data_IF_438371332173
#
_entry.id   IF_438371332173
#
_cell.length_a   1.000
_cell.length_b   1.000
_cell.length_c   1.000
_cell.angle_alpha   90.00
_cell.angle_beta   90.00
_cell.angle_gamma   90.00
#
_symmetry.space_group_name_H-M   'P 1'
#
loop_
_entity.id
_entity.type
_entity.pdbx_description
1 polymer ?
#
# COMPACT_ATOMS: atom_id res chain seq x y z
N UNK A 1 30.20 -27.15 -24.64
CA UNK A 1 28.86 -28.46 -24.70
C UNK A 1 28.45 -29.17 -26.00
N UNK A 2 28.40 -28.33 -27.12
CA UNK A 2 28.17 -29.08 -28.28
C UNK A 2 29.04 -29.58 -29.05
N UNK A 3 30.19 -29.45 -29.02
CA UNK A 3 31.60 -29.89 -29.35
C UNK A 3 32.07 -31.18 -28.97
N UNK A 4 31.67 -31.53 -27.54
CA UNK A 4 32.01 -32.89 -26.70
C UNK A 4 31.46 -33.72 -26.80
N UNK A 5 29.63 -33.54 -27.86
CA UNK A 5 28.84 -34.84 -27.89
C UNK A 5 29.48 -35.71 -29.02
N UNK A 6 30.35 -34.93 -29.49
CA UNK A 6 30.66 -35.93 -30.84
C UNK A 6 32.30 -36.38 -30.55
N UNK A 7 33.10 -35.56 -29.56
CA UNK A 7 34.76 -35.49 -29.56
C UNK A 7 34.89 -35.85 -27.53
N UNK A 8 35.26 -37.07 -27.66
CA UNK A 8 35.22 -37.47 -25.79
C UNK A 8 36.58 -37.25 -25.59
N UNK A 9 36.94 -36.25 -25.26
CA UNK A 9 38.58 -36.10 -24.86
C UNK A 9 38.42 -36.46 -22.92
N UNK A 10 39.77 -37.19 -22.44
CA UNK A 10 39.21 -37.52 -21.22
C UNK A 10 39.59 -35.80 -20.34
N UNK A 11 38.77 -35.86 -19.16
CA UNK A 11 39.18 -34.95 -18.47
C UNK A 11 40.12 -35.05 -17.88
N UNK A 12 41.48 -33.92 -17.84
CA UNK A 12 42.59 -33.59 -16.93
C UNK A 12 42.31 -33.28 -15.50
N UNK A 13 42.34 -33.89 -14.33
CA UNK A 13 42.76 -33.48 -13.37
C UNK A 13 41.54 -33.53 -12.54
N UNK A 14 40.86 -34.70 -13.33
CA UNK A 14 39.18 -34.70 -12.25
C UNK A 14 38.74 -35.07 -10.92
N UNK A 15 39.97 -35.04 -9.92
CA UNK A 15 39.82 -35.36 -8.42
C UNK A 15 40.26 -34.14 -7.80
N UNK A 16 40.74 -32.90 -8.92
CA UNK A 16 40.36 -31.51 -8.02
C UNK A 16 39.15 -31.34 -8.03
N UNK A 17 39.02 -31.69 -9.74
CA UNK A 17 37.56 -30.80 -10.04
C UNK A 17 36.20 -31.56 -9.52
N UNK A 18 36.39 -32.85 -8.51
CA UNK A 18 35.83 -33.30 -7.97
C UNK A 18 35.61 -32.44 -6.33
N UNK A 19 36.60 -32.14 -5.78
CA UNK A 19 37.01 -31.95 -4.65
C UNK A 19 37.04 -30.21 -4.42
N UNK A 20 36.94 -29.50 -5.40
CA UNK A 20 36.36 -28.44 -5.65
C UNK A 20 35.16 -28.05 -5.28
N UNK A 21 34.48 -28.75 -6.50
CA UNK A 21 32.88 -29.02 -6.38
C UNK A 21 32.12 -29.35 -5.34
N UNK A 22 33.24 -30.41 -4.23
CA UNK A 22 32.27 -30.82 -2.97
C UNK A 22 32.66 -29.98 -1.81
N UNK A 23 33.37 -28.89 -1.58
CA UNK A 23 33.82 -27.76 -0.90
C UNK A 23 32.89 -26.86 -1.21
N UNK A 24 32.58 -26.62 -2.22
CA UNK A 24 31.43 -25.37 -2.65
C UNK A 24 29.94 -26.19 -2.58
N UNK A 25 29.73 -27.30 -2.50
CA UNK A 25 28.46 -27.74 -1.97
C UNK A 25 28.17 -27.68 -0.38
N UNK A 26 29.73 -27.95 0.10
CA UNK A 26 29.96 -27.85 1.80
C UNK A 26 29.79 -26.39 2.51
N UNK A 27 30.47 -25.54 1.75
CA UNK A 27 30.33 -24.05 1.97
C UNK A 27 29.12 -23.79 1.84
N UNK A 28 28.25 -23.90 0.75
CA UNK A 28 26.64 -23.15 -0.24
C UNK A 28 26.44 -23.69 1.09
N UNK A 29 26.21 -25.24 1.82
CA UNK A 29 24.91 -26.01 2.53
C UNK A 29 25.31 -25.17 3.69
N UNK A 30 26.46 -24.90 4.70
CA UNK A 30 26.97 -24.04 5.65
C UNK A 30 26.42 -22.80 5.58
N UNK A 31 26.64 -21.77 4.08
CA UNK A 31 25.49 -20.59 4.42
C UNK A 31 24.52 -20.49 4.18
N UNK A 32 23.36 -21.45 3.89
CA UNK A 32 22.04 -22.02 3.66
C UNK A 32 21.65 -21.68 5.27
N UNK A 33 22.42 -22.83 5.77
CA UNK A 33 22.03 -23.05 7.16
C UNK A 33 22.08 -21.59 8.36
N UNK A 34 22.90 -21.11 7.71
CA UNK A 34 23.28 -19.86 8.28
C UNK A 34 22.33 -18.77 8.32
N UNK A 35 22.24 -18.70 7.22
CA UNK A 35 21.10 -17.61 6.62
C UNK A 35 20.12 -17.47 7.18
N UNK A 36 19.53 -19.04 7.04
CA UNK A 36 18.26 -19.27 7.50
C UNK A 36 18.04 -19.09 8.78
N UNK A 37 19.12 -19.30 9.54
CA UNK A 37 18.78 -18.71 11.33
C UNK A 37 18.82 -17.04 11.58
N UNK A 38 19.66 -16.70 10.23
CA UNK A 38 19.59 -14.86 10.90
C UNK A 38 18.27 -14.62 9.93
N UNK A 39 17.96 -15.39 9.28
CA UNK A 39 16.36 -14.83 8.50
C UNK A 39 15.44 -14.88 9.35
N UNK A 40 15.38 -16.15 10.05
CA UNK A 40 14.21 -16.11 11.18
C UNK A 40 14.36 -15.52 12.27
N UNK A 41 15.47 -15.37 12.96
CA UNK A 41 15.23 -14.18 13.90
C UNK A 41 15.32 -12.46 13.47
N UNK A 42 15.48 -12.09 12.25
CA UNK A 42 15.53 -10.93 11.97
C UNK A 42 13.98 -10.82 11.22
N UNK A 43 13.38 -11.82 11.16
CA UNK A 43 11.92 -11.65 9.95
C UNK A 43 12.25 -11.14 9.24
N UNK A 44 13.15 -11.84 8.27
CA UNK A 44 13.58 -11.11 7.17
C UNK A 44 13.19 -12.42 6.01
N UNK A 45 12.43 -11.99 4.97
CA UNK A 45 11.73 -12.89 3.91
C UNK A 45 12.88 -13.03 2.92
N UNK A 46 13.44 -11.41 2.66
CA UNK A 46 14.30 -11.08 1.15
C UNK A 46 15.45 -12.29 1.79
N UNK A 47 16.03 -12.36 2.98
CA UNK A 47 17.43 -12.81 3.71
C UNK A 47 17.49 -14.71 3.64
N UNK A 48 15.58 -14.79 3.74
CA UNK A 48 15.33 -16.16 3.35
C UNK A 48 15.24 -16.76 2.46
N UNK A 49 14.77 -15.78 0.75
CA UNK A 49 15.26 -15.94 -0.31
C UNK A 49 16.29 -16.28 -0.70
N UNK A 50 17.15 -15.48 -0.33
CA UNK A 50 18.83 -15.45 -0.43
C UNK A 50 19.15 -17.18 0.60
N UNK A 51 18.76 -17.05 0.81
CA UNK A 51 19.22 -18.51 1.30
C UNK A 51 18.67 -19.85 0.47
N UNK A 52 17.39 -19.56 0.31
CA UNK A 52 17.14 -20.87 -1.06
C UNK A 52 17.88 -20.76 -1.92
N UNK A 53 18.27 -19.90 -2.57
CA UNK A 53 19.44 -19.25 -3.55
C UNK A 53 20.54 -20.18 -3.26
N UNK A 54 21.14 -19.89 -2.12
CA UNK A 54 22.69 -20.95 -1.79
C UNK A 54 22.44 -22.75 -1.83
N UNK A 55 21.18 -22.81 -1.21
CA UNK A 55 20.79 -24.33 -1.40
C UNK A 55 20.32 -24.61 -2.77
N UNK A 56 19.47 -24.20 -3.88
CA UNK A 56 19.72 -24.09 -5.74
C UNK A 56 21.29 -24.30 -6.01
N UNK A 57 22.07 -23.36 -5.32
CA UNK A 57 23.50 -23.76 -6.05
C UNK A 57 24.20 -24.47 -5.95
N UNK A 58 23.88 -25.31 -4.59
CA UNK A 58 24.41 -26.74 -4.00
C UNK A 58 23.78 -27.85 -4.94
N UNK A 59 22.76 -27.73 -5.34
CA UNK A 59 21.62 -28.52 -6.02
C UNK A 59 22.39 -28.84 -7.41
N UNK A 60 23.05 -27.37 -7.82
CA UNK A 60 23.36 -27.17 -9.39
C UNK A 60 24.78 -28.06 -9.37
N UNK A 61 25.79 -28.34 -8.03
CA UNK A 61 26.97 -28.16 -8.14
C UNK A 61 26.91 -29.98 -7.91
N UNK A 62 25.71 -30.35 -7.47
CA UNK A 62 25.54 -31.78 -7.62
C UNK A 62 25.31 -32.33 -8.68
N UNK A 63 24.43 -31.78 -9.42
CA UNK A 63 24.73 -32.28 -10.98
C UNK A 63 25.60 -32.30 -11.74
N UNK A 64 26.51 -31.34 -11.76
CA UNK A 64 27.93 -31.39 -12.16
C UNK A 64 28.58 -32.17 -11.71
N UNK A 65 28.97 -32.82 -10.52
CA UNK A 65 29.50 -33.53 -9.61
C UNK A 65 29.15 -35.22 -10.71
N UNK A 66 27.72 -35.48 -10.46
CA UNK A 66 27.47 -36.81 -11.15
C UNK A 66 27.34 -36.50 -12.37
N UNK A 67 27.97 -35.40 -13.66
CA UNK A 67 27.93 -35.22 -14.41
C UNK A 67 29.22 -35.71 -14.85
N UNK A 68 30.55 -35.33 -13.89
CA UNK A 68 31.92 -35.23 -14.15
C UNK A 68 31.64 -37.06 -13.41
N UNK A 69 31.59 -37.62 -12.67
CA UNK A 69 31.71 -39.25 -12.16
C UNK A 69 31.13 -39.78 -13.54
N UNK A 70 29.90 -39.78 -13.85
CA UNK A 70 29.67 -40.23 -15.07
C UNK A 70 30.52 -40.52 -16.55
N UNK A 71 31.18 -39.08 -16.72
CA UNK A 71 31.63 -39.23 -17.73
C UNK A 71 33.24 -39.98 -17.49
N UNK A 72 33.64 -39.56 -16.56
CA UNK A 72 34.94 -40.38 -16.15
C UNK A 72 34.61 -42.40 -15.73
N UNK A 73 33.73 -42.34 -15.93
CA UNK A 73 33.33 -43.84 -16.11
C UNK A 73 32.74 -44.47 -17.66
N UNK A 74 32.74 -43.30 -18.66
CA UNK A 74 32.83 -43.84 -19.84
C UNK A 74 31.68 -43.02 -20.57
N UNK A 75 30.63 -42.72 -19.89
CA UNK A 75 29.69 -42.32 -20.27
C UNK A 75 29.56 -40.65 -20.47
N UNK A 76 30.24 -40.14 -21.35
CA UNK A 76 30.26 -38.49 -21.40
C UNK A 76 29.45 -38.17 -22.00
N UNK A 77 27.81 -38.32 -22.73
CA UNK A 77 26.94 -37.37 -22.55
C UNK A 77 26.50 -36.96 -21.47
N UNK A 78 27.08 -37.68 -19.89
CA UNK A 78 26.26 -37.08 -19.12
C UNK A 78 27.20 -35.55 -18.40
N UNK A 79 28.10 -35.15 -18.57
CA UNK A 79 28.44 -34.07 -18.60
C UNK A 79 27.77 -32.97 -19.57
N UNK A 80 27.55 -33.05 -20.64
CA UNK A 80 26.31 -32.60 -21.33
C UNK A 80 25.09 -32.19 -21.05
N UNK A 81 24.80 -33.56 -20.38
CA UNK A 81 23.56 -33.34 -20.05
C UNK A 81 23.04 -32.44 -18.68
N UNK A 82 24.38 -33.01 -17.81
CA UNK A 82 24.08 -32.21 -16.81
C UNK A 82 24.59 -30.51 -16.83
N UNK A 83 24.97 -29.98 -18.13
CA UNK A 83 25.57 -28.79 -18.63
C UNK A 83 24.10 -28.24 -18.96
N UNK A 84 23.31 -28.94 -19.84
CA UNK A 84 21.92 -28.25 -19.89
C UNK A 84 20.94 -28.35 -18.79
N UNK A 85 20.76 -29.39 -17.89
CA UNK A 85 20.09 -29.20 -16.66
C UNK A 85 20.72 -28.13 -15.91
N UNK A 86 21.71 -27.57 -15.52
CA UNK A 86 21.84 -26.45 -14.99
C UNK A 86 22.01 -25.38 -15.36
N UNK A 87 21.82 -25.20 -17.07
CA UNK A 87 21.54 -24.25 -17.75
C UNK A 87 19.83 -23.83 -17.52
N UNK A 88 19.31 -25.32 -17.36
CA UNK A 88 17.92 -24.78 -17.11
C UNK A 88 17.54 -24.15 -16.00
N UNK A 89 17.93 -24.82 -14.60
CA UNK A 89 18.10 -24.14 -13.33
C UNK A 89 18.23 -22.90 -13.16
N UNK A 90 19.68 -22.29 -14.09
CA UNK A 90 19.88 -21.09 -14.09
C UNK A 90 19.01 -19.74 -14.71
N UNK A 91 18.84 -20.22 -15.96
CA UNK A 91 17.53 -19.26 -16.32
C UNK A 91 16.21 -19.44 -15.95
N UNK A 92 15.38 -20.79 -15.24
CA UNK A 92 14.67 -20.42 -13.79
C UNK A 92 14.56 -19.69 -12.80
N UNK A 93 15.60 -19.90 -12.34
CA UNK A 93 15.76 -18.90 -11.11
C UNK A 93 16.04 -17.54 -11.64
N UNK A 94 17.01 -16.97 -12.57
CA UNK A 94 16.91 -15.76 -12.84
C UNK A 94 15.62 -15.05 -13.99
N UNK A 95 14.66 -16.21 -14.06
CA UNK A 95 13.41 -15.35 -14.52
C UNK A 95 12.28 -15.07 -13.09
N UNK A 96 12.60 -16.19 -11.99
CA UNK A 96 12.06 -16.06 -11.00
C UNK A 96 12.13 -14.90 -10.07
N UNK A 97 13.47 -14.70 -10.28
CA UNK A 97 14.23 -13.85 -9.23
C UNK A 97 14.16 -11.93 -10.46
N UNK A 98 13.66 -11.99 -11.80
CA UNK A 98 13.26 -10.86 -12.21
C UNK A 98 11.97 -10.37 -12.34
N UNK A 99 10.79 -11.41 -12.11
CA UNK A 99 9.62 -11.36 -11.52
C UNK A 99 9.44 -11.03 -10.37
N UNK A 100 10.26 -11.79 -9.47
CA UNK A 100 9.95 -11.34 -7.96
C UNK A 100 10.38 -9.69 -7.82
N UNK A 101 11.48 -9.39 -8.80
CA UNK A 101 11.94 -7.94 -8.50
C UNK A 101 11.14 -6.82 -8.91
N UNK A 102 10.06 -7.09 -10.12
CA UNK A 102 9.05 -6.62 -10.85
C UNK A 102 8.21 -6.18 -10.06
N UNK A 103 7.62 -7.41 -9.57
CA UNK A 103 6.51 -7.39 -8.56
C UNK A 103 6.81 -6.26 -7.22
N UNK A 104 8.17 -6.47 -6.32
CA UNK A 104 8.22 -5.21 -5.59
C UNK A 104 8.27 -3.93 -5.97
N UNK A 105 8.65 -3.68 -7.56
CA UNK A 105 8.56 -2.10 -8.16
C UNK A 105 6.83 -2.05 -8.37
N UNK A 106 6.10 -2.79 -8.60
CA UNK A 106 4.52 -2.91 -8.63
C UNK A 106 4.21 -2.35 -7.56
N UNK A 107 3.44 -1.43 -7.48
CA UNK A 107 2.61 -1.63 -5.44
C UNK A 107 1.67 -2.48 -5.75
N UNK A 108 1.77 -3.41 -5.17
CA UNK A 108 1.09 -4.47 -4.61
C UNK A 108 0.25 -4.65 -3.32
N UNK A 109 -1.29 -4.48 -3.95
CA UNK A 109 -1.98 -4.48 -2.85
C UNK A 109 -1.33 -5.41 -1.47
N UNK A 110 -1.83 -5.42 -0.42
CA UNK A 110 -2.23 -5.98 0.98
C UNK A 110 -3.17 -7.58 0.26
N UNK A 111 -3.42 -8.99 0.98
CA UNK A 111 -3.92 -9.55 1.11
C UNK A 111 -5.51 -9.29 1.18
N UNK A 112 -6.40 -9.61 -0.07
CA UNK A 112 -7.62 -9.60 0.16
C UNK A 112 -8.37 -9.75 1.16
N UNK A 113 -8.08 -10.61 2.15
CA UNK A 113 -8.82 -11.40 3.32
C UNK A 113 -8.09 -9.90 4.52
N UNK A 114 -6.59 -9.18 4.38
CA UNK A 114 -6.68 -8.39 5.02
C UNK A 114 -7.10 -6.51 4.79
N UNK A 115 -7.66 -6.90 3.73
CA UNK A 115 -8.47 -5.44 3.24
C UNK A 115 -9.66 -5.88 3.87
N UNK A 116 -10.21 -6.80 4.15
CA UNK A 116 -11.91 -6.94 4.73
C UNK A 116 -11.66 -6.63 5.91
N UNK A 117 -10.88 -7.23 6.93
CA UNK A 117 -10.43 -7.02 8.19
C UNK A 117 -9.99 -5.96 8.65
N UNK A 118 -9.25 -5.00 7.84
CA UNK A 118 -8.92 -3.34 8.23
C UNK A 118 -10.36 -2.86 8.21
N UNK A 119 -11.16 -3.03 6.60
CA UNK A 119 -12.37 -2.39 6.54
C UNK A 119 -13.62 -2.89 7.70
N UNK A 120 -13.36 -3.82 8.48
CA UNK A 120 -14.39 -4.15 8.75
C UNK A 120 -14.22 -3.23 10.58
N UNK A 121 -12.86 -3.32 10.66
CA UNK A 121 -12.35 -2.64 11.59
C UNK A 121 -12.54 -0.94 12.09
N UNK A 122 -12.21 -0.63 10.70
CA UNK A 122 -12.25 0.84 10.55
C UNK A 122 -13.83 1.13 10.54
N UNK A 123 -14.63 0.81 9.96
CA UNK A 123 -15.94 0.86 9.71
C UNK A 123 -17.00 0.85 11.55
N UNK A 124 -16.47 0.43 12.43
CA UNK A 124 -16.91 0.10 13.49
C UNK A 124 -16.57 1.56 14.80
N UNK A 125 -15.23 2.32 14.17
CA UNK A 125 -14.80 3.32 14.92
C UNK A 125 -15.72 4.38 14.72
N UNK A 126 -16.00 4.77 16.16
CA UNK A 126 -17.44 5.71 16.20
C UNK A 126 -16.87 7.31 15.46
N UNK A 127 -17.87 7.82 15.13
CA UNK A 127 -18.29 9.24 14.47
C UNK A 127 -17.70 8.58 13.22
N UNK A 128 -17.16 7.61 12.43
CA UNK A 128 -17.30 7.12 11.10
C UNK A 128 -18.39 6.51 10.91
N UNK A 129 -18.69 6.77 9.59
CA UNK A 129 -20.37 7.00 8.84
C UNK A 129 -20.07 5.27 8.11
N UNK A 130 -19.41 6.09 7.23
CA UNK A 130 -18.44 4.74 6.47
C UNK A 130 -16.88 5.04 5.68
N UNK A 131 -16.61 3.62 5.19
CA UNK A 131 -15.64 3.73 4.66
C UNK A 131 -15.32 3.78 3.50
N UNK A 132 -15.05 4.53 2.44
CA UNK A 132 -15.29 4.27 0.90
C UNK A 132 -14.45 4.09 0.05
N UNK A 133 -13.00 4.70 0.65
CA UNK A 133 -12.00 4.17 0.14
C UNK A 133 -10.94 3.36 0.89
N UNK A 134 -10.32 2.36 -0.12
CA UNK A 134 -9.24 2.04 1.07
C UNK A 134 -8.32 1.37 0.07
N UNK A 135 -7.40 2.14 -0.17
CA UNK A 135 -6.17 1.56 -0.71
C UNK A 135 -4.98 1.00 -0.25
N UNK A 136 -4.46 0.07 -0.23
CA UNK A 136 -3.26 -0.24 0.64
C UNK A 136 -1.85 -0.84 -0.36
N UNK A 137 -1.10 -0.81 0.03
CA UNK A 137 0.40 -0.66 -1.21
C UNK A 137 1.37 -1.56 0.02
N UNK A 138 1.94 -2.22 -0.43
CA UNK A 138 2.94 -3.38 0.23
C UNK A 138 4.51 -2.18 -0.60
N UNK A 139 5.25 -1.97 0.30
CA UNK A 139 6.58 -1.82 0.33
C UNK A 139 7.76 -1.97 0.86
N UNK A 140 8.18 -3.37 0.14
CA UNK A 140 9.12 -4.20 0.49
C UNK A 140 8.41 -4.97 2.07
N UNK A 141 9.18 -5.03 2.92
CA UNK A 141 8.07 -5.63 4.42
C UNK A 141 7.23 -5.28 5.29
N UNK A 142 7.34 -3.65 4.76
CA UNK A 142 6.33 -2.48 5.34
C UNK A 142 4.31 -2.48 4.48
N UNK A 143 3.88 -2.05 5.02
CA UNK A 143 2.61 -2.12 4.14
C UNK A 143 1.93 -0.58 4.46
N UNK A 144 1.37 0.28 3.74
CA UNK A 144 1.05 1.38 4.03
C UNK A 144 -0.66 1.58 3.53
N UNK A 145 -1.87 2.81 4.19
CA UNK A 145 -3.06 2.35 3.90
C UNK A 145 -3.68 4.00 3.38
N UNK A 146 -3.91 4.18 2.18
CA UNK A 146 -5.04 5.53 1.90
C UNK A 146 -6.18 5.65 2.51
N UNK A 147 -6.84 5.94 3.30
CA UNK A 147 -8.00 5.32 3.94
C UNK A 147 -9.24 6.78 3.75
N UNK A 148 -10.49 6.80 3.18
CA UNK A 148 -10.92 7.62 3.08
C UNK A 148 -12.23 7.06 4.25
N UNK A 149 -12.44 8.08 5.27
CA UNK A 149 -13.50 8.00 6.00
C UNK A 149 -14.90 9.43 5.92
N UNK A 150 -16.02 8.88 5.59
CA UNK A 150 -17.01 9.42 5.66
C UNK A 150 -17.46 9.69 6.94
N UNK A 151 -17.80 11.01 7.66
CA UNK A 151 -17.99 11.72 8.90
C UNK A 151 -18.85 12.57 8.52
N UNK A 152 -19.84 13.27 9.65
CA UNK A 152 -20.82 14.03 9.87
C UNK A 152 -20.29 15.73 9.73
N UNK A 153 -20.91 16.12 8.41
CA UNK A 153 -20.05 17.15 7.42
C UNK A 153 -20.56 18.56 8.73
N UNK A 154 -21.09 18.46 9.70
CA UNK A 154 -21.71 19.20 10.89
C UNK A 154 -19.98 19.55 11.46
N UNK A 155 -19.47 18.25 11.63
CA UNK A 155 -18.54 18.23 12.81
C UNK A 155 -17.33 19.52 12.71
N UNK A 156 -16.98 19.73 13.36
CA UNK A 156 -15.54 21.11 13.59
C UNK A 156 -14.49 19.98 13.23
N UNK A 157 -13.05 20.89 12.29
CA UNK A 157 -12.15 19.80 12.03
C UNK A 157 -11.33 19.27 12.84
N UNK A 158 -11.52 19.78 14.46
CA UNK A 158 -10.60 19.27 15.20
C UNK A 158 -10.87 17.78 16.03
N UNK A 159 -12.32 17.86 15.77
CA UNK A 159 -12.90 16.29 15.63
C UNK A 159 -12.83 15.63 14.87
N UNK A 160 -12.86 15.98 13.64
CA UNK A 160 -12.70 15.24 12.06
C UNK A 160 -11.49 14.55 12.85
N UNK A 161 -10.53 15.54 13.23
CA UNK A 161 -8.61 15.19 13.58
C UNK A 161 -8.90 14.13 14.40
N UNK A 162 -9.19 14.29 15.50
CA UNK A 162 -9.35 13.02 16.73
C UNK A 162 -10.52 11.54 15.90
N UNK A 163 -11.63 11.71 15.17
CA UNK A 163 -11.85 10.90 14.36
C UNK A 163 -10.46 10.04 13.49
N UNK A 164 -10.01 11.13 12.93
CA UNK A 164 -8.22 10.47 12.14
C UNK A 164 -7.38 10.04 12.95
N UNK A 165 -7.25 10.21 13.66
CA UNK A 165 -6.19 9.64 14.49
C UNK A 165 -6.88 8.40 14.94
N UNK A 166 -7.78 8.07 15.78
CA UNK A 166 -8.74 6.67 16.07
C UNK A 166 -8.71 5.79 14.98
N UNK A 167 -8.93 6.25 13.77
CA UNK A 167 -8.68 5.57 12.36
C UNK A 167 -7.37 4.84 12.11
N UNK A 168 -6.22 6.19 12.19
CA UNK A 168 -4.87 5.63 12.14
C UNK A 168 -4.42 4.64 13.06
N UNK A 169 -4.57 4.69 14.64
CA UNK A 169 -4.38 3.82 15.66
C UNK A 169 -4.85 2.74 15.40
N UNK A 170 -6.64 2.11 14.81
CA UNK A 170 -7.42 1.33 14.82
C UNK A 170 -6.23 0.44 13.53
N UNK A 171 -6.17 1.01 12.50
CA UNK A 171 -5.75 0.80 11.73
C UNK A 171 -4.08 0.29 11.98
N UNK A 172 -3.35 0.90 12.39
CA UNK A 172 -1.87 0.13 13.19
C UNK A 172 -1.76 -1.06 13.64
N UNK A 173 -3.58 -1.31 15.20
CA UNK A 173 -3.34 -2.11 15.85
C UNK A 173 -3.86 -3.79 15.12
N UNK A 174 -4.57 -3.34 13.92
CA UNK A 174 -4.59 -4.50 12.63
C UNK A 174 -3.73 -5.30 12.13
N UNK A 175 -2.77 -4.19 12.12
CA UNK A 175 -1.11 -5.01 11.65
C UNK A 175 0.09 -4.57 11.54
N UNK A 176 1.11 -5.16 12.84
CA UNK A 176 2.53 -4.77 13.27
C UNK A 176 3.18 -4.23 12.05
N UNK A 177 2.55 -4.39 11.07
CA UNK A 177 3.64 -4.29 9.54
C UNK A 177 3.03 -3.22 8.99
N UNK A 178 2.10 -2.48 9.35
CA UNK A 178 1.10 -1.41 8.53
C UNK A 178 1.83 -0.28 9.39
N UNK A 179 2.71 0.61 8.64
CA UNK A 179 3.46 1.72 9.26
C UNK A 179 3.28 2.74 8.97
N UNK A 180 2.19 3.07 7.97
CA UNK A 180 2.26 4.37 7.36
C UNK A 180 0.72 4.65 7.19
N UNK A 181 0.32 5.27 7.57
CA UNK A 181 -1.57 5.59 7.40
C UNK A 181 -2.03 6.69 7.31
N UNK A 182 -2.22 7.30 5.76
CA UNK A 182 -3.02 8.41 5.52
C UNK A 182 -4.37 8.43 5.59
N UNK A 183 -5.22 9.21 6.07
CA UNK A 183 -6.16 9.07 6.43
C UNK A 183 -7.35 10.45 6.21
N UNK A 184 -7.89 10.14 5.08
CA UNK A 184 -9.28 11.53 4.59
C UNK A 184 -10.27 11.50 5.10
N UNK A 185 -10.54 12.56 5.43
CA UNK A 185 -12.04 13.17 6.55
C UNK A 185 -12.48 13.29 5.79
N UNK A 186 -13.81 12.92 5.03
CA UNK A 186 -14.70 13.40 3.84
C UNK A 186 -16.16 13.89 4.55
N UNK A 187 -16.85 14.82 4.07
CA UNK A 187 -18.18 15.16 4.82
C UNK A 187 -19.16 14.49 3.81
N UNK A 188 -18.62 13.59 2.51
CA UNK A 188 -19.83 13.51 1.72
C UNK A 188 -18.89 11.91 0.86
N UNK A 189 -19.67 11.26 0.72
CA UNK A 189 -18.98 10.20 -0.94
C UNK A 189 -18.78 11.28 -2.05
N UNK A 190 -17.61 11.30 -2.43
CA UNK A 190 -17.08 11.86 -3.57
C UNK A 190 -17.02 11.39 -4.66
N UNK A 191 -16.30 9.45 -4.38
CA UNK A 191 -16.19 8.72 -5.52
C UNK A 191 -17.31 8.90 -6.77
N UNK A 192 -18.25 8.35 -6.21
CA UNK A 192 -19.46 8.23 -7.35
C UNK A 192 -19.57 9.59 -7.84
N UNK A 193 -19.11 10.78 -8.06
CA UNK A 193 -19.23 11.85 -8.82
C UNK A 193 -17.96 12.33 -9.41
N UNK A 194 -18.06 11.46 -10.95
CA UNK A 194 -17.33 12.04 -12.13
C UNK A 194 -17.08 13.77 -12.42
N UNK A 195 -17.51 14.57 -11.99
CA UNK A 195 -18.15 16.11 -11.95
C UNK A 195 -17.88 16.69 -10.38
N UNK A 196 -16.71 16.88 -10.23
CA UNK A 196 -16.28 17.20 -8.82
C UNK A 196 -17.77 18.08 -8.82
N UNK A 197 -18.40 17.94 -7.97
CA UNK A 197 -19.59 18.93 -7.27
C UNK A 197 -19.17 20.35 -7.51
N UNK A 198 -18.04 20.47 -6.17
CA UNK A 198 -17.49 21.96 -5.98
C UNK A 198 -16.50 22.59 -7.16
N UNK A 199 -16.64 22.39 -8.18
CA UNK A 199 -15.44 22.74 -9.24
C UNK A 199 -15.70 24.14 -9.25
N UNK A 200 -16.85 24.66 -9.18
CA UNK A 200 -17.61 26.08 -9.22
C UNK A 200 -18.04 27.24 -8.24
N UNK A 201 -18.11 26.25 -6.95
CA UNK A 201 -18.47 27.17 -6.16
C UNK A 201 -17.00 27.99 -5.71
N UNK A 202 -17.91 29.13 -5.13
CA UNK A 202 -17.12 30.25 -4.96
C UNK A 202 -15.95 29.99 -3.33
N UNK A 203 -14.83 30.27 -3.42
CA UNK A 203 -14.01 30.14 -2.29
C UNK A 203 -14.35 30.79 -1.40
N UNK A 204 -14.73 30.51 0.13
CA UNK A 204 -15.26 30.80 1.36
C UNK A 204 -14.62 32.93 1.04
N UNK A 205 -13.73 33.76 0.97
CA UNK A 205 -13.65 34.23 0.74
C UNK A 205 -14.62 35.45 -0.14
N UNK A 206 -14.55 34.46 -1.47
CA UNK A 206 -15.93 35.25 -2.31
C UNK A 206 -17.32 34.91 -1.72
N UNK A 207 -17.43 33.62 -1.39
CA UNK A 207 -18.90 33.51 -0.94
C UNK A 207 -18.72 34.31 0.34
N UNK A 208 -18.37 34.65 1.05
CA UNK A 208 -18.52 35.98 2.42
C UNK A 208 -19.07 37.15 1.69
N UNK A 209 -17.93 37.37 0.56
CA UNK A 209 -18.71 38.58 -0.61
C UNK A 209 -19.68 38.94 -0.61
N UNK A 210 -20.10 37.68 -1.37
CA UNK A 210 -21.65 37.63 -2.44
C UNK A 210 -22.69 37.70 -1.29
N UNK A 211 -22.56 36.90 -0.03
CA UNK A 211 -23.36 37.18 1.15
C UNK A 211 -23.69 38.41 1.99
N UNK A 212 -22.65 39.03 1.74
CA UNK A 212 -22.10 40.46 2.83
C UNK A 212 -23.07 41.45 1.60
N UNK A 213 -22.46 41.75 0.27
CA UNK A 213 -23.58 42.24 -0.55
C UNK A 213 -24.87 41.86 -0.99
N UNK A 214 -25.11 41.11 -0.45
CA UNK A 214 -26.74 40.63 -0.85
C UNK A 214 -27.38 40.85 0.26
N UNK A 215 -27.26 40.68 1.68
CA UNK A 215 -27.57 41.67 3.07
C UNK A 215 -27.59 42.81 3.00
N UNK A 216 -26.78 43.64 2.70
CA UNK A 216 -26.43 45.25 2.60
C UNK A 216 -27.47 45.29 1.59
N UNK A 217 -27.89 45.11 0.10
CA UNK A 217 -28.76 45.17 -0.99
C UNK A 217 -30.28 45.37 -0.65
N UNK A 218 -30.85 44.14 0.68
CA UNK A 218 -31.88 43.85 1.12
C UNK A 218 -32.16 44.93 2.56
N UNK A 219 -31.33 45.53 2.70
CA UNK A 219 -31.17 46.27 4.46
C UNK A 219 -31.39 45.46 5.52
N UNK A 220 -30.50 44.20 5.03
CA UNK A 220 -30.33 43.62 6.50
C UNK A 220 -29.74 43.99 7.29
N UNK A 221 -30.70 44.21 8.75
CA UNK A 221 -29.79 45.09 9.51
C UNK A 221 -29.10 43.97 11.17
N UNK A 222 -28.99 42.80 10.68
CA UNK A 222 -28.79 41.80 11.59
C UNK A 222 -27.38 41.64 11.79
N UNK A 223 -27.08 41.43 12.91
CA UNK A 223 -25.59 41.42 13.08
C UNK A 223 -25.27 40.37 13.43
N UNK A 224 -24.76 39.45 12.33
CA UNK A 224 -24.06 38.80 12.00
C UNK A 224 -22.78 38.47 12.99
N UNK A 225 -22.42 37.53 14.06
CA UNK A 225 -21.31 37.25 14.72
C UNK A 225 -20.43 36.42 14.50
N UNK A 226 -20.84 35.44 13.35
CA UNK A 226 -19.76 34.34 12.92
C UNK A 226 -20.66 34.07 11.96
N UNK A 227 -20.04 33.67 10.57
CA UNK A 227 -20.95 32.98 9.25
C UNK A 227 -19.69 31.36 9.36
N UNK A 228 -20.37 30.57 9.44
CA UNK A 228 -20.00 29.21 8.86
C UNK A 228 -20.72 28.91 7.81
N UNK A 229 -19.62 27.51 6.58
CA UNK A 229 -20.21 27.69 5.88
C UNK A 229 -19.54 25.55 5.63
N UNK A 230 -20.55 24.90 5.06
CA UNK A 230 -20.15 23.88 4.73
C UNK A 230 -20.74 23.66 2.95
N UNK A 231 -19.71 23.38 2.34
CA UNK A 231 -19.87 22.78 0.65
C UNK A 231 -19.86 21.06 1.18
N UNK A 232 -21.86 21.26 0.35
CA UNK A 232 -21.99 20.18 0.49
C UNK A 232 -22.50 19.98 -0.70
N UNK A 233 -23.08 18.42 -1.56
CA UNK A 233 -23.86 17.93 -2.18
C UNK A 233 -23.99 19.05 -3.79
N UNK A 234 -22.67 19.93 -3.55
CA UNK A 234 -22.58 21.00 -5.05
C UNK A 234 -23.20 22.25 -4.86
N UNK A 235 -23.52 22.63 -3.41
CA UNK A 235 -24.39 23.72 -2.69
C UNK A 235 -23.40 24.31 -1.32
N UNK A 236 -23.86 25.65 -0.99
CA UNK A 236 -23.11 26.22 0.21
C UNK A 236 -24.11 26.50 1.10
N UNK A 237 -24.43 25.61 1.79
CA UNK A 237 -25.07 25.70 3.24
C UNK A 237 -24.21 26.77 4.27
N UNK A 238 -25.01 27.41 4.64
CA UNK A 238 -24.37 28.96 5.50
C UNK A 238 -25.38 28.84 6.48
N UNK A 239 -24.65 28.81 7.67
CA UNK A 239 -24.70 28.98 9.26
C UNK A 239 -24.36 30.39 9.90
N UNK A 240 -25.78 31.14 10.17
CA UNK A 240 -25.49 31.99 10.59
C UNK A 240 -25.25 32.25 12.45
N UNK A 241 -24.49 32.94 13.20
CA UNK A 241 -24.58 32.60 14.46
C UNK A 241 -25.31 34.40 14.93
N UNK A 242 -26.12 34.61 15.38
CA UNK A 242 -27.01 35.62 15.67
C UNK A 242 -26.38 35.84 17.08
N UNK A 243 -26.37 37.59 18.15
CA UNK A 243 -26.59 37.30 19.06
C UNK A 243 -28.09 37.43 19.44
N UNK A 244 -28.20 36.78 20.46
CA UNK A 244 -29.84 36.97 20.83
C UNK A 244 -30.79 38.09 21.25
N UNK A 245 -29.84 39.44 21.62
CA UNK A 245 -30.72 40.81 21.95
C UNK A 245 -30.30 41.66 20.48
N UNK A 246 -30.41 40.54 19.35
CA UNK A 246 -30.95 41.25 18.23
C UNK A 246 -32.33 40.63 17.24
N UNK A 247 -32.71 39.46 18.33
CA UNK A 247 -33.69 38.65 17.84
C UNK A 247 -35.19 39.57 17.85
N UNK A 248 -35.43 40.77 18.21
CA UNK A 248 -36.44 41.97 18.43
C UNK A 248 -37.80 41.36 18.24
N UNK A 249 -37.73 40.14 18.88
CA UNK A 249 -39.87 39.82 19.11
C UNK A 249 -39.75 38.83 18.12
N UNK A 250 -38.28 38.54 17.18
CA UNK A 250 -38.80 37.43 15.99
C UNK A 250 -38.35 36.21 16.09
N UNK A 251 -38.99 35.06 15.92
CA UNK A 251 -38.34 33.97 16.48
C UNK A 251 -37.51 33.14 15.32
N UNK A 252 -36.46 32.38 15.82
CA UNK A 252 -35.41 31.55 14.63
C UNK A 252 -36.07 30.96 13.76
N UNK A 253 -37.43 30.58 13.27
CA UNK A 253 -37.80 30.04 12.05
C UNK A 253 -38.21 31.45 11.04
N UNK A 254 -38.44 32.44 11.32
CA UNK A 254 -38.70 34.24 10.76
C UNK A 254 -37.48 34.02 10.01
N UNK A 255 -36.69 34.63 11.42
CA UNK A 255 -35.17 35.10 10.55
C UNK A 255 -34.72 34.09 9.68
N UNK A 256 -34.60 33.12 9.81
CA UNK A 256 -34.06 31.89 9.08
C UNK A 256 -34.96 31.68 7.18
N UNK A 257 -36.47 32.17 7.52
CA UNK A 257 -37.28 31.99 6.46
C UNK A 257 -36.47 33.41 5.43
N UNK A 258 -36.69 34.55 6.09
CA UNK A 258 -36.15 36.18 5.98
C UNK A 258 -34.84 35.72 5.18
N UNK A 259 -33.89 35.34 6.21
CA UNK A 259 -32.63 35.45 5.05
C UNK A 259 -32.22 34.26 3.76
N UNK A 260 -33.12 32.77 4.18
CA UNK A 260 -33.22 32.25 2.90
C UNK A 260 -33.66 32.75 1.96
N UNK A 261 -35.04 33.48 1.86
CA UNK A 261 -35.10 34.38 0.44
C UNK A 261 -33.91 35.64 0.30
N UNK A 262 -32.96 35.92 1.09
CA UNK A 262 -31.71 36.92 0.58
C UNK A 262 -30.58 35.96 0.21
N UNK A 263 -30.37 34.75 0.47
CA UNK A 263 -29.47 34.26 0.62
C UNK A 263 -29.66 32.85 -1.15
#
# INVERSE_FOLDING_TARGET
>A
GVTRFTNANPLKYEGWLIAAAALSIISKEALYWYTVKVAKNIKSELLKANAWHHRTDAFSSIVVIVGIIGATNGYFFLDSLAAIIVGVIIIYIGWKLGFEATKELVDTSIDPEDIKILHSALSEIKGVNSVHTLRTRKVGHKKSADVHVQVNPFLSVSEGHIISVSVERVAKECFEDLDDVTVHIDPENDEEKENAPYKNLPERAQALKIISQSLELENCNYKIDRTQLHYLEGEILVDFYLSVSYLNNKTVPEINSELSEII
#
